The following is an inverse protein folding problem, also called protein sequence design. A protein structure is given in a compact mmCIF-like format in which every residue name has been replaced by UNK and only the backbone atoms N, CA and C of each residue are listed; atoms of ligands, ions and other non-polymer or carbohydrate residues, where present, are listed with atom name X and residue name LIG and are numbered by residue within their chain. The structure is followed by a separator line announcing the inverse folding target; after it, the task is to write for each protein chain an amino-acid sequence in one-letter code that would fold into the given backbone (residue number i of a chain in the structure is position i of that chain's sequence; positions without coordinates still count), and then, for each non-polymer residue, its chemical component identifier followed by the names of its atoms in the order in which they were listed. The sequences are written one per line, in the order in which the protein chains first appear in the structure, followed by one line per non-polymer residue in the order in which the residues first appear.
data_IF_460695924807
#
_entry.id   IF_460695924807
#
_cell.length_a   1.000
_cell.length_b   1.000
_cell.length_c   1.000
_cell.angle_alpha   90.00
_cell.angle_beta   90.00
_cell.angle_gamma   90.00
#
_symmetry.space_group_name_H-M   'P 1'
#
loop_
_entity.id
_entity.type
_entity.pdbx_description
1 polymer ?
#
# COMPACT_ATOMS: atom_id res chain seq x y z
N UNK A 1 -9.56 -22.34 12.86
CA UNK A 1 -9.83 -21.93 11.33
C UNK A 1 -8.62 -21.71 10.75
N UNK A 2 -8.20 -22.13 9.06
CA UNK A 2 -7.29 -22.49 8.76
C UNK A 2 -7.12 -20.44 7.84
N UNK A 3 -6.66 -20.08 8.45
CA UNK A 3 -5.99 -18.89 8.14
C UNK A 3 -6.06 -18.55 6.40
N UNK A 4 -6.77 -18.27 5.33
CA UNK A 4 -7.11 -18.01 4.06
C UNK A 4 -6.09 -17.36 3.76
N UNK A 5 -5.04 -17.60 2.83
CA UNK A 5 -3.96 -16.48 2.75
C UNK A 5 -4.52 -15.51 1.48
N UNK A 6 -4.18 -14.47 1.07
CA UNK A 6 -4.64 -13.80 -0.07
C UNK A 6 -2.63 -14.09 -1.04
N UNK A 7 -1.44 -14.20 -0.60
CA UNK A 7 -0.32 -13.84 -0.77
C UNK A 7 0.33 -15.25 -0.28
N UNK A 8 1.17 -16.16 -1.05
CA UNK A 8 1.97 -17.01 -1.20
C UNK A 8 2.90 -16.82 -2.02
N UNK A 9 4.41 -16.69 -1.46
CA UNK A 9 5.53 -16.88 -2.39
C UNK A 9 6.40 -17.66 -1.78
N UNK A 10 6.93 -18.52 -2.12
CA UNK A 10 7.79 -19.94 -1.79
C UNK A 10 8.90 -19.57 -2.79
N UNK A 11 10.49 -19.63 -2.18
CA UNK A 11 11.35 -19.20 -3.15
C UNK A 11 11.48 -18.38 -4.29
N UNK A 12 11.25 -17.50 -4.15
CA UNK A 12 10.74 -16.13 -5.49
C UNK A 12 11.97 -15.37 -5.97
N UNK A 13 12.03 -15.65 -7.08
CA UNK A 13 13.36 -14.94 -7.35
C UNK A 13 12.95 -14.00 -9.13
N UNK A 14 13.46 -12.58 -8.77
CA UNK A 14 12.76 -11.91 -10.10
C UNK A 14 13.55 -11.00 -10.02
N UNK A 15 13.81 -10.95 -11.87
CA UNK A 15 14.83 -9.78 -12.39
C UNK A 15 14.04 -8.61 -13.05
N UNK A 16 14.59 -7.30 -12.99
CA UNK A 16 14.43 -6.29 -13.69
C UNK A 16 15.97 -5.70 -14.19
N UNK A 17 15.67 -5.45 -15.50
CA UNK A 17 16.89 -4.48 -15.80
C UNK A 17 18.05 -5.38 -16.21
N UNK A 18 18.02 -7.10 -16.03
CA UNK A 18 19.38 -7.62 -15.82
C UNK A 18 19.34 -7.62 -14.20
N UNK A 19 19.15 -7.07 -13.46
CA UNK A 19 19.64 -6.77 -11.64
C UNK A 19 18.45 -7.65 -11.31
N UNK A 20 18.81 -8.64 -10.18
CA UNK A 20 17.91 -9.74 -9.01
C UNK A 20 17.93 -8.53 -7.97
N UNK A 21 16.09 -8.16 -8.30
CA UNK A 21 15.52 -7.26 -7.44
C UNK A 21 14.67 -7.92 -6.44
N UNK A 22 14.30 -8.91 -6.33
CA UNK A 22 13.86 -9.79 -5.19
C UNK A 22 14.79 -11.14 -4.80
N UNK A 23 14.80 -11.91 -4.14
CA UNK A 23 15.94 -12.70 -3.99
C UNK A 23 15.28 -13.66 -2.47
N UNK A 24 14.98 -14.67 -3.55
CA UNK A 24 14.52 -16.10 -2.42
C UNK A 24 13.45 -15.96 -1.51
N UNK A 25 12.14 -15.01 -2.27
CA UNK A 25 11.53 -14.71 -0.97
C UNK A 25 10.54 -15.69 -0.74
N UNK A 26 10.26 -15.52 0.55
CA UNK A 26 9.49 -16.97 1.34
C UNK A 26 8.69 -15.56 1.81
N UNK A 27 7.30 -15.68 1.73
CA UNK A 27 6.16 -14.58 2.39
C UNK A 27 4.96 -15.16 2.08
N UNK A 28 4.28 -15.26 3.25
CA UNK A 28 3.05 -15.62 3.38
C UNK A 28 2.06 -14.40 4.28
N UNK A 29 0.93 -14.18 3.25
CA UNK A 29 -0.07 -12.97 4.34
C UNK A 29 -1.61 -13.56 4.08
N UNK A 30 -1.61 -13.64 5.32
CA UNK A 30 -3.32 -13.80 5.26
C UNK A 30 -4.31 -12.88 5.27
N UNK A 31 -5.50 -13.24 4.59
CA UNK A 31 -6.67 -12.49 4.35
C UNK A 31 -7.14 -11.71 5.68
N UNK A 32 -6.44 -11.93 7.10
CA UNK A 32 -7.00 -11.23 8.41
C UNK A 32 -6.17 -10.02 8.89
N UNK A 33 -4.98 -9.94 8.08
CA UNK A 33 -4.04 -9.31 8.69
C UNK A 33 -3.84 -7.56 7.98
N UNK A 34 -3.44 -6.66 8.42
CA UNK A 34 -3.00 -5.65 7.93
C UNK A 34 -1.55 -5.54 8.01
N UNK A 35 -0.83 -5.34 6.78
CA UNK A 35 0.47 -5.42 6.79
C UNK A 35 1.01 -4.59 6.69
N UNK A 36 2.25 -3.76 6.79
CA UNK A 36 3.32 -3.12 6.97
C UNK A 36 4.64 -3.31 6.49
N UNK A 37 5.39 -3.10 5.25
CA UNK A 37 6.46 -3.25 4.63
C UNK A 37 7.69 -2.47 4.73
N UNK A 38 8.05 -2.25 5.43
CA UNK A 38 9.46 -0.96 5.51
C UNK A 38 10.55 -1.71 4.78
N UNK A 39 11.56 -0.31 4.49
CA UNK A 39 12.64 -1.03 4.03
C UNK A 39 13.63 0.63 3.58
N UNK A 40 14.62 0.77 3.17
CA UNK A 40 15.49 1.84 2.51
C UNK A 40 14.71 1.88 0.95
N UNK A 41 15.28 3.05 0.22
CA UNK A 41 15.39 3.10 -1.49
C UNK A 41 16.05 2.17 -1.92
N UNK A 42 15.33 1.14 -2.85
CA UNK A 42 16.12 -0.02 -3.27
C UNK A 42 15.73 -1.11 -2.76
N UNK A 43 15.21 -1.51 -2.05
CA UNK A 43 15.32 -2.55 -1.00
C UNK A 43 14.61 -3.44 -1.63
N UNK A 44 13.74 -3.21 -2.70
CA UNK A 44 13.13 -4.16 -3.75
C UNK A 44 11.52 -3.86 -3.15
N UNK A 45 11.34 -3.06 -2.18
CA UNK A 45 9.77 -3.29 -2.26
C UNK A 45 8.27 -2.72 -3.52
N UNK A 46 8.88 -1.74 -3.77
CA UNK A 46 8.22 -1.66 -5.08
C UNK A 46 7.84 -2.97 -6.20
N UNK A 47 9.10 -3.48 -6.04
CA UNK A 47 9.21 -4.32 -6.92
C UNK A 47 8.35 -6.24 -6.71
N UNK A 48 8.36 -5.79 -5.11
CA UNK A 48 7.23 -6.82 -4.64
C UNK A 48 5.92 -6.65 -5.31
N UNK A 49 5.29 -5.28 -4.70
CA UNK A 49 4.15 -5.03 -5.33
C UNK A 49 4.04 -5.28 -7.13
N UNK A 50 4.88 -4.80 -7.97
CA UNK A 50 5.02 -5.36 -9.57
C UNK A 50 4.63 -6.89 -9.30
N UNK A 51 5.42 -7.75 -8.13
CA UNK A 51 5.04 -8.91 -8.58
C UNK A 51 3.68 -9.20 -8.17
N UNK A 52 2.93 -8.98 -7.07
CA UNK A 52 2.14 -9.13 -6.54
C UNK A 52 0.89 -8.79 -7.48
N UNK A 53 1.07 -7.48 -8.24
CA UNK A 53 0.19 -7.08 -9.45
C UNK A 53 0.48 -7.87 -10.68
N UNK A 54 1.33 -8.86 -10.45
CA UNK A 54 1.42 -9.27 -12.05
C UNK A 54 2.26 -8.86 -12.83
N UNK A 55 2.78 -7.82 -12.60
CA UNK A 55 3.61 -6.62 -13.83
C UNK A 55 4.96 -7.39 -14.33
N UNK A 56 5.71 -8.11 -13.32
CA UNK A 56 6.68 -8.67 -12.97
C UNK A 56 6.19 -10.43 -12.66
N UNK A 57 7.19 -10.80 -13.69
CA UNK A 57 6.74 -12.46 -12.83
C UNK A 57 8.28 -13.50 -12.50
N UNK A 58 7.94 -14.12 -11.19
CA UNK A 58 9.26 -14.62 -11.09
C UNK A 58 10.14 -15.76 -12.13
N UNK A 59 11.14 -15.99 -12.36
CA UNK A 59 11.93 -17.03 -12.72
C UNK A 59 11.70 -18.45 -11.75
N UNK A 60 10.64 -19.20 -12.80
CA UNK A 60 10.08 -20.83 -12.69
C UNK A 60 11.18 -21.89 -12.52
N UNK A 61 11.11 -21.87 -11.40
CA UNK A 61 12.06 -23.25 -10.46
C UNK A 61 11.30 -24.34 -10.25
N UNK A 62 11.70 -25.12 -10.07
CA UNK A 62 11.23 -26.74 -9.48
C UNK A 62 10.40 -26.31 -8.13
N UNK A 63 11.11 -25.61 -7.49
CA UNK A 63 10.50 -25.21 -5.67
C UNK A 63 10.16 -23.90 -5.67
N UNK A 64 9.88 -23.07 -7.31
CA UNK A 64 9.41 -21.90 -6.64
C UNK A 64 8.29 -22.23 -6.67
N UNK A 65 7.01 -21.20 -5.95
CA UNK A 65 5.68 -21.14 -6.12
C UNK A 65 4.95 -20.15 -5.60
N UNK A 66 4.11 -19.52 -6.81
CA UNK A 66 4.02 -18.03 -6.10
C UNK A 66 2.14 -18.15 -6.33
N UNK A 67 1.40 -17.98 -5.39
CA UNK A 67 -0.07 -17.84 -5.27
C UNK A 67 -0.81 -16.34 -4.66
N UNK A 68 -1.81 -15.84 -5.55
CA UNK A 68 -2.31 -15.13 -5.02
C UNK A 68 -3.79 -15.68 -4.88
N UNK A 69 -4.32 -15.27 -3.93
CA UNK A 69 -5.55 -15.89 -3.22
C UNK A 69 -5.92 -17.13 -3.64
N UNK A 70 -4.78 -17.94 -3.28
CA UNK A 70 -4.51 -19.56 -3.53
C UNK A 70 -4.95 -19.83 -5.48
N UNK A 71 -4.52 -18.84 -6.05
CA UNK A 71 -3.96 -19.30 -7.59
C UNK A 71 -2.64 -18.94 -7.94
N UNK A 72 -2.42 -19.85 -8.59
CA UNK A 72 -0.94 -20.06 -9.37
C UNK A 72 -1.24 -18.81 -10.57
N UNK A 73 -1.77 -19.24 -11.47
CA UNK A 73 -2.29 -18.94 -12.64
C UNK A 73 -3.98 -18.07 -12.50
N UNK A 74 -3.88 -16.61 -12.36
CA UNK A 74 -4.93 -15.27 -12.00
C UNK A 74 -5.42 -14.59 -12.87
N UNK A 75 -6.52 -14.64 -13.11
CA UNK A 75 -7.19 -13.72 -14.62
C UNK A 75 -6.89 -12.25 -13.68
N UNK A 76 -5.67 -11.75 -14.59
CA UNK A 76 -5.70 -9.72 -14.03
C UNK A 76 -6.87 -9.47 -14.07
N UNK A 77 -8.29 -9.07 -14.67
CA UNK A 77 -9.30 -8.72 -14.61
C UNK A 77 -9.79 -9.08 -13.39
N UNK A 78 -9.82 -10.41 -12.96
CA UNK A 78 -10.38 -10.73 -11.44
C UNK A 78 -9.44 -10.24 -10.23
N UNK A 79 -7.71 -10.26 -10.96
CA UNK A 79 -6.97 -9.82 -9.68
C UNK A 79 -6.96 -8.12 -9.50
N UNK A 80 -7.64 -7.54 -10.63
CA UNK A 80 -7.79 -6.11 -10.49
C UNK A 80 -8.98 -5.64 -9.64
N UNK A 81 -9.98 -6.22 -9.88
CA UNK A 81 -10.99 -6.37 -8.73
C UNK A 81 -10.88 -6.67 -7.26
N UNK A 82 -10.07 -7.15 -6.91
CA UNK A 82 -9.57 -7.88 -5.79
C UNK A 82 -8.50 -7.12 -5.16
N UNK A 83 -7.77 -6.42 -5.81
CA UNK A 83 -6.85 -5.70 -5.30
C UNK A 83 -6.50 -4.53 -5.98
N UNK A 84 -6.54 -3.35 -4.92
CA UNK A 84 -6.28 -2.22 -5.62
C UNK A 84 -5.22 -1.51 -4.83
N UNK A 85 -4.24 -0.45 -6.13
CA UNK A 85 -2.90 -0.21 -5.47
C UNK A 85 -3.00 1.55 -5.68
N UNK A 86 -2.75 2.24 -4.86
CA UNK A 86 -2.47 3.27 -4.60
C UNK A 86 -0.71 3.68 -4.77
N UNK A 87 0.16 4.82 -6.12
CA UNK A 87 1.18 4.87 -6.02
C UNK A 87 1.14 5.87 -6.42
N UNK A 88 2.39 6.71 -6.10
CA UNK A 88 2.96 8.52 -6.71
C UNK A 88 2.60 8.54 -8.20
N UNK A 89 2.83 7.51 -9.32
CA UNK A 89 2.83 7.70 -10.35
C UNK A 89 1.08 8.35 -11.23
N UNK A 90 0.66 7.46 -10.28
CA UNK A 90 -1.66 7.67 -10.60
C UNK A 90 -1.45 9.14 -10.49
N UNK A 91 -1.03 10.53 -9.78
CA UNK A 91 -1.29 11.57 -9.61
C UNK A 91 -0.81 12.16 -11.16
N UNK A 92 0.28 11.77 -11.88
CA UNK A 92 0.85 12.40 -13.17
C UNK A 92 -0.08 11.99 -14.33
N UNK A 93 -1.03 10.41 -13.79
CA UNK A 93 -2.18 10.67 -14.99
C UNK A 93 -3.44 10.92 -15.06
N UNK A 94 -3.78 11.70 -13.85
CA UNK A 94 -4.82 12.56 -13.55
C UNK A 94 -5.03 13.74 -14.27
N UNK A 95 -6.32 13.88 -14.62
CA UNK A 95 -6.15 15.38 -15.53
C UNK A 95 -6.28 16.26 -14.56
N UNK A 96 -5.64 17.88 -14.23
CA UNK A 96 -5.92 18.37 -13.01
C UNK A 96 -7.05 19.47 -12.20
N UNK A 97 -7.87 19.61 -14.07
CA UNK A 97 -9.05 19.79 -13.81
C UNK A 97 -10.45 18.62 -14.07
N UNK A 98 -10.02 17.23 -13.07
CA UNK A 98 -11.30 16.48 -12.96
C UNK A 98 -11.83 17.12 -11.29
N UNK A 99 -13.12 17.02 -11.31
CA UNK A 99 -13.51 17.16 -9.86
C UNK A 99 -13.21 15.91 -9.34
N UNK A 100 -13.42 15.91 -7.93
CA UNK A 100 -12.71 14.70 -7.05
C UNK A 100 -13.94 13.91 -6.87
N UNK A 101 -15.25 13.99 -7.23
CA UNK A 101 -16.23 13.12 -7.60
C UNK A 101 -15.93 12.41 -8.47
N UNK A 102 -15.88 12.94 -9.86
CA UNK A 102 -15.91 12.81 -11.06
C UNK A 102 -14.16 11.73 -10.80
N UNK A 103 -13.42 12.06 -10.13
CA UNK A 103 -11.76 11.26 -9.67
C UNK A 103 -12.38 9.65 -9.26
N UNK A 104 -12.82 10.08 -8.40
CA UNK A 104 -13.53 8.59 -7.47
C UNK A 104 -14.32 7.86 -8.24
N UNK A 105 -15.08 8.51 -8.86
CA UNK A 105 -16.27 7.66 -9.68
C UNK A 105 -15.22 6.72 -10.66
N UNK A 106 -14.23 7.60 -11.54
CA UNK A 106 -13.59 6.55 -12.76
C UNK A 106 -12.56 5.65 -12.24
N UNK A 107 -12.41 5.67 -10.75
CA UNK A 107 -11.91 4.47 -10.16
C UNK A 107 -12.99 2.85 -10.32
N UNK A 108 -14.77 2.99 -10.50
CA UNK A 108 -15.40 1.58 -11.02
C UNK A 108 -14.87 1.23 -12.37
N UNK A 109 -14.31 2.26 -13.03
CA UNK A 109 -14.15 2.28 -14.71
C UNK A 109 -12.69 1.63 -15.02
N UNK A 110 -12.02 1.70 -13.84
CA UNK A 110 -10.53 1.53 -13.97
C UNK A 110 -9.97 2.78 -15.11
N UNK A 111 -10.51 4.18 -15.24
CA UNK A 111 -10.05 5.02 -16.13
C UNK A 111 -9.46 5.89 -15.63
N UNK A 112 -8.72 6.92 -15.84
CA UNK A 112 -8.19 8.21 -15.24
C UNK A 112 -8.94 9.47 -15.69
N UNK A 113 -10.13 9.26 -16.20
CA UNK A 113 -11.16 10.69 -17.75
C UNK A 113 -12.46 11.08 -16.42
N UNK A 114 -13.07 11.73 -17.02
CA UNK A 114 -14.67 12.03 -16.78
C UNK A 114 -15.35 11.08 -17.58
N UNK A 115 -16.26 10.12 -16.48
CA UNK A 115 -17.23 9.25 -17.30
C UNK A 115 -18.41 9.85 -17.34
N UNK A 116 -19.00 10.16 -18.78
CA UNK A 116 -20.54 10.85 -19.37
C UNK A 116 -21.37 10.02 -18.73
N UNK A 117 -22.64 9.98 -18.35
CA UNK A 117 -23.92 9.44 -17.88
C UNK A 117 -23.92 8.77 -16.65
N UNK A 118 -23.64 9.52 -16.04
CA UNK A 118 -23.54 8.82 -14.48
C UNK A 118 -25.12 8.24 -13.94
N UNK A 119 -25.05 7.31 -13.56
CA UNK A 119 -26.41 6.79 -13.39
C UNK A 119 -26.54 6.74 -11.82
N UNK A 120 -27.55 6.50 -10.84
CA UNK A 120 -27.63 6.93 -9.49
C UNK A 120 -27.26 5.85 -9.13
N UNK A 121 -26.52 4.79 -9.33
CA UNK A 121 -26.26 4.07 -8.53
C UNK A 121 -25.15 4.52 -8.49
N UNK A 122 -23.93 4.98 -9.39
CA UNK A 122 -22.77 5.63 -9.69
C UNK A 122 -22.35 7.09 -8.37
N UNK A 123 -23.53 7.82 -8.23
CA UNK A 123 -23.41 8.94 -7.37
C UNK A 123 -23.66 8.18 -6.20
N UNK A 124 -24.74 7.12 -5.92
CA UNK A 124 -24.96 6.57 -4.65
C UNK A 124 -23.50 5.81 -4.12
N UNK A 125 -22.69 5.19 -5.12
CA UNK A 125 -21.51 4.72 -4.60
C UNK A 125 -20.13 5.71 -3.91
N UNK A 126 -20.14 6.79 -4.95
CA UNK A 126 -19.27 7.67 -4.71
C UNK A 126 -19.72 8.55 -3.70
N UNK A 127 -20.84 8.87 -3.08
CA UNK A 127 -21.66 9.25 -1.88
C UNK A 127 -21.37 8.89 -0.31
N UNK A 128 -21.07 7.60 -0.68
CA UNK A 128 -20.83 6.43 0.40
C UNK A 128 -19.08 6.44 0.77
N UNK A 129 -18.75 6.46 -0.13
CA UNK A 129 -16.99 6.20 0.02
C UNK A 129 -16.75 8.05 0.16
N UNK A 130 -17.13 9.15 0.38
CA UNK A 130 -16.89 10.90 0.38
C UNK A 130 -17.34 10.45 1.75
N UNK A 131 -18.64 9.94 2.28
CA UNK A 131 -19.34 9.65 3.61
C UNK A 131 -18.38 9.20 4.43
N UNK A 132 -17.98 8.00 4.52
CA UNK A 132 -17.08 7.10 4.96
C UNK A 132 -15.84 7.27 4.83
N UNK A 133 -15.30 8.12 4.43
CA UNK A 133 -13.93 8.84 4.31
C UNK A 133 -13.88 10.09 5.04
N UNK A 134 -15.06 10.53 5.34
CA UNK A 134 -15.69 11.89 5.97
C UNK A 134 -14.74 12.84 5.25
N UNK A 135 -14.78 13.12 3.93
CA UNK A 135 -13.77 13.82 2.74
C UNK A 135 -15.15 14.28 1.92
N UNK A 136 -16.48 14.69 2.19
CA UNK A 136 -17.63 14.94 1.45
C UNK A 136 -17.95 16.91 0.92
N UNK A 137 -16.85 17.25 1.65
CA UNK A 137 -16.37 18.60 1.53
C UNK A 137 -15.36 18.83 0.02
N UNK A 138 -14.21 17.91 -0.37
CA UNK A 138 -13.60 17.69 -0.98
C UNK A 138 -14.53 17.59 -2.36
N UNK A 139 -15.87 17.00 -2.23
CA UNK A 139 -16.35 16.61 -3.82
C UNK A 139 -16.75 16.96 -4.52
N UNK A 140 -17.06 18.62 -4.52
CA UNK A 140 -16.76 19.24 -5.87
C UNK A 140 -15.39 20.16 -6.06
N UNK A 141 -14.75 19.76 -5.42
CA UNK A 141 -12.99 20.50 -5.54
C UNK A 141 -12.20 20.18 -6.83
N UNK A 142 -12.10 20.77 -7.35
CA UNK A 142 -11.12 19.95 -8.82
C UNK A 142 -9.82 19.66 -8.18
N UNK A 143 -9.18 18.48 -8.48
CA UNK A 143 -7.82 18.20 -8.00
C UNK A 143 -7.05 19.14 -8.14
N UNK A 144 -6.74 19.72 -8.92
CA UNK A 144 -5.72 21.04 -8.84
C UNK A 144 -5.21 22.04 -7.78
N UNK A 145 -6.91 22.10 -7.10
CA UNK A 145 -6.92 22.82 -5.95
C UNK A 145 -6.54 22.35 -4.74
N UNK A 146 -6.75 20.97 -4.66
CA UNK A 146 -6.35 20.28 -3.22
C UNK A 146 -5.02 20.44 -3.16
N UNK A 147 -4.66 20.34 -1.42
CA UNK A 147 -3.55 19.79 -0.85
C UNK A 147 -2.94 18.74 -1.26
N UNK A 148 -1.48 18.48 -0.96
CA UNK A 148 -1.16 16.89 -1.75
C UNK A 148 -1.78 16.38 -0.69
N UNK A 149 -1.90 16.31 0.52
CA UNK A 149 -2.11 15.32 1.46
C UNK A 149 -3.97 14.93 0.92
N UNK A 150 -4.87 15.69 0.55
CA UNK A 150 -5.82 15.49 0.18
C UNK A 150 -6.29 15.47 -1.24
N UNK A 151 -5.12 15.14 -2.33
CA UNK A 151 -4.90 14.60 -3.30
C UNK A 151 -4.38 13.11 -2.89
N UNK A 152 -3.89 12.89 -2.35
CA UNK A 152 -3.44 11.50 -1.91
C UNK A 152 -4.55 10.66 -1.29
N UNK A 153 -5.53 11.51 -0.52
CA UNK A 153 -6.63 11.00 0.04
C UNK A 153 -7.98 10.23 -0.73
N UNK A 154 -7.55 11.13 -1.74
CA UNK A 154 -8.66 11.39 -2.56
C UNK A 154 -8.56 10.04 -3.58
N UNK A 155 -7.33 9.69 -3.98
CA UNK A 155 -6.77 8.57 -5.05
C UNK A 155 -6.99 7.25 -3.95
N UNK A 156 -6.73 7.34 -2.70
CA UNK A 156 -7.22 6.51 -1.60
C UNK A 156 -8.62 6.25 -1.80
N UNK A 157 -9.24 7.24 -1.86
CA UNK A 157 -11.15 7.34 -1.80
C UNK A 157 -11.39 6.37 -3.10
N UNK A 158 -10.89 6.75 -4.19
CA UNK A 158 -10.75 6.06 -5.58
C UNK A 158 -10.55 4.90 -5.81
N UNK A 159 -9.67 4.47 -4.99
CA UNK A 159 -8.89 2.66 -5.11
C UNK A 159 -10.19 1.99 -4.51
N UNK A 160 -10.88 2.72 -3.04
CA UNK A 160 -11.65 2.38 -2.20
C UNK A 160 -13.14 1.74 -2.98
N UNK A 161 -13.45 2.62 -3.76
CA UNK A 161 -15.06 2.48 -4.13
C UNK A 161 -15.36 1.12 -4.87
N UNK A 162 -14.19 0.46 -5.28
CA UNK A 162 -14.61 -0.74 -5.90
C UNK A 162 -14.86 -1.81 -4.78
N UNK A 163 -14.86 -1.64 -3.58
CA UNK A 163 -14.20 -2.24 -2.56
C UNK A 163 -13.46 -3.45 -2.51
N UNK A 164 -12.07 -3.13 -2.81
CA UNK A 164 -11.22 -4.32 -3.14
C UNK A 164 -11.16 -5.02 -1.48
N UNK A 165 -10.33 -6.52 -1.48
CA UNK A 165 -10.03 -7.08 -0.80
C UNK A 165 -8.99 -6.86 -0.14
N UNK A 166 -8.27 -6.20 -0.93
CA UNK A 166 -6.97 -5.95 -0.28
C UNK A 166 -6.25 -4.44 -1.21
N UNK A 167 -6.11 -3.47 -0.17
CA UNK A 167 -5.56 -1.99 -0.93
C UNK A 167 -3.96 -2.33 -0.53
N UNK A 168 -3.59 -1.79 -1.45
CA UNK A 168 -2.24 -1.84 -1.35
C UNK A 168 -1.51 -0.16 -2.04
N UNK A 169 -0.95 0.45 -0.44
CA UNK A 169 -0.64 1.58 -0.06
C UNK A 169 0.67 1.61 -0.81
N UNK A 170 1.52 1.82 -1.96
CA UNK A 170 2.67 2.10 -2.41
C UNK A 170 3.76 3.63 -1.83
N UNK A 171 4.47 3.92 -0.67
CA UNK A 171 4.43 5.19 -0.17
C UNK A 171 3.49 6.07 -0.17
N UNK A 172 2.49 6.12 1.02
CA UNK A 172 1.26 7.25 0.87
C UNK A 172 1.55 8.25 1.41
N UNK A 173 2.82 8.71 2.13
CA UNK A 173 3.38 9.99 2.53
C UNK A 173 4.21 10.60 1.83
N UNK A 174 4.93 9.64 1.51
CA UNK A 174 6.03 10.43 -0.02
C UNK A 174 5.74 11.63 -0.38
N UNK A 175 6.98 13.03 -0.11
CA UNK A 175 6.97 14.32 -0.53
C UNK A 175 5.55 14.79 -0.10
N UNK A 176 4.93 14.72 1.22
CA UNK A 176 4.58 15.21 1.75
C UNK A 176 4.76 16.02 3.09
N UNK A 177 4.46 17.46 3.36
CA UNK A 177 4.93 18.30 4.29
C UNK A 177 4.29 17.38 5.60
N UNK A 178 4.33 17.63 6.49
CA UNK A 178 3.50 16.96 8.03
C UNK A 178 2.58 17.03 8.57
N UNK A 179 1.77 18.24 8.26
CA UNK A 179 0.24 18.46 8.40
C UNK A 179 0.00 17.37 7.34
N UNK A 180 -0.17 17.39 6.04
CA UNK A 180 -0.65 16.66 5.12
C UNK A 180 -0.29 15.57 5.30
N UNK A 181 0.91 15.06 5.86
CA UNK A 181 1.28 13.81 6.36
C UNK A 181 0.38 13.18 7.53
N UNK A 182 0.87 13.61 8.34
CA UNK A 182 -0.28 13.29 9.56
C UNK A 182 -2.01 12.88 8.94
N UNK A 183 -2.57 14.20 8.41
CA UNK A 183 -3.86 14.19 7.91
C UNK A 183 -4.21 12.37 7.11
N UNK A 184 -2.85 12.14 6.26
CA UNK A 184 -2.94 11.00 5.31
C UNK A 184 -2.91 9.77 6.29
N UNK A 185 -2.16 9.63 7.15
CA UNK A 185 -1.84 8.71 8.52
C UNK A 185 -3.13 8.45 9.00
N UNK A 186 -3.97 9.67 9.36
CA UNK A 186 -5.11 9.66 10.43
C UNK A 186 -6.25 8.59 9.27
N UNK A 187 -6.14 9.25 8.19
CA UNK A 187 -7.07 8.35 7.22
C UNK A 187 -6.98 7.03 7.05
N UNK A 188 -5.86 6.80 6.78
CA UNK A 188 -5.28 5.16 6.57
C UNK A 188 -5.62 4.26 8.10
N UNK A 189 -5.86 5.32 9.42
CA UNK A 189 -5.96 4.25 10.87
C UNK A 189 -7.97 4.33 9.96
N UNK A 190 -8.34 5.44 9.79
CA UNK A 190 -9.78 5.10 9.96
C UNK A 190 -10.35 3.75 8.54
N UNK A 191 -9.42 3.97 8.04
CA UNK A 191 -9.97 2.45 6.60
C UNK A 191 -9.72 1.16 7.77
N UNK A 192 -9.28 1.37 8.86
CA UNK A 192 -9.33 0.02 9.84
C UNK A 192 -10.63 -0.82 9.58
N UNK A 193 -11.55 0.54 9.58
CA UNK A 193 -13.86 -0.12 9.92
C UNK A 193 -14.06 -0.44 8.66
N UNK A 194 -12.90 -0.26 7.41
CA UNK A 194 -13.66 -0.74 6.14
C UNK A 194 -13.25 -2.83 6.16
N UNK A 195 -13.96 -3.25 4.97
CA UNK A 195 -13.62 -4.53 5.57
C UNK A 195 -12.63 -4.80 4.03
N UNK A 196 -12.09 -4.07 4.00
CA UNK A 196 -10.60 -3.78 2.82
C UNK A 196 -9.12 -4.23 4.11
N UNK A 197 -8.25 -5.12 3.33
CA UNK A 197 -7.28 -5.24 4.46
C UNK A 197 -5.96 -4.10 4.08
N UNK A 198 -5.00 -4.08 4.42
CA UNK A 198 -3.78 -2.59 4.31
C UNK A 198 -3.16 -3.26 4.06
N UNK A 199 -2.06 -3.51 2.43
CA UNK A 199 -0.32 -4.04 2.53
C UNK A 199 -0.05 -2.44 2.48
N UNK A 200 0.65 -1.78 3.42
CA UNK A 200 1.38 -0.30 2.99
C UNK A 200 2.62 -0.78 2.80
N UNK A 201 3.30 0.40 2.14
CA UNK A 201 4.77 -0.14 1.95
C UNK A 201 5.26 1.21 1.84
N UNK A 202 6.80 1.00 2.79
CA UNK A 202 7.29 3.07 2.61
C UNK A 202 8.52 2.73 3.51
N UNK A 203 8.92 4.11 3.48
CA UNK A 203 10.63 4.10 4.34
C UNK A 203 10.22 4.56 5.29
N UNK A 204 9.09 5.27 5.42
CA UNK A 204 9.02 5.82 7.04
C UNK A 204 8.34 5.00 7.90
N UNK A 205 9.32 5.09 9.39
CA UNK A 205 8.89 4.18 10.16
C UNK A 205 7.26 5.27 11.39
N UNK A 206 6.85 6.10 10.80
CA UNK A 206 6.05 6.79 11.25
C UNK A 206 4.85 6.33 10.90
N UNK A 207 4.87 5.71 9.90
CA UNK A 207 3.62 5.01 8.80
C UNK A 207 2.85 4.17 9.85
N UNK A 208 4.18 3.40 10.64
CA UNK A 208 3.81 1.76 11.60
C UNK A 208 2.88 2.61 12.68
N UNK A 209 1.56 2.45 12.60
CA UNK A 209 0.05 2.55 13.70
C UNK A 209 -0.29 1.31 14.10
N UNK A 210 -1.16 1.47 15.39
CA UNK A 210 -1.60 0.62 15.77
C UNK A 210 -2.74 -0.83 14.69
N UNK A 211 -2.78 0.14 13.82
CA UNK A 211 -3.72 -0.53 13.00
C UNK A 211 -3.34 -1.75 12.03
N UNK A 212 -1.62 -1.66 12.00
CA UNK A 212 -0.83 -2.74 11.17
C UNK A 212 -0.95 -3.88 12.51
N UNK A 213 -1.15 -5.29 12.37
CA UNK A 213 -0.55 -6.35 12.90
C UNK A 213 0.56 -6.57 12.91
N UNK A 214 1.40 -6.97 11.50
CA UNK A 214 2.62 -7.24 11.49
C UNK A 214 3.34 -6.15 10.34
N UNK A 215 4.62 -6.52 10.89
CA UNK A 215 5.64 -5.82 10.10
C UNK A 215 6.65 -6.32 9.15
N UNK A 216 6.76 -6.08 8.04
CA UNK A 216 8.10 -6.71 7.17
C UNK A 216 9.30 -5.56 7.05
N UNK A 217 10.07 -6.39 7.48
CA UNK A 217 11.62 -5.41 6.76
C UNK A 217 12.42 -5.92 5.89
N UNK A 218 12.88 -5.45 4.77
CA UNK A 218 13.17 -5.78 3.18
C UNK A 218 14.17 -5.18 3.11
N UNK A 219 15.54 -5.41 3.10
CA UNK A 219 16.82 -5.04 2.41
C UNK A 219 17.00 -5.80 1.12
N UNK A 220 17.71 -4.89 0.26
CA UNK A 220 18.68 -6.21 -0.81
C UNK A 220 18.00 -7.03 -1.61
N UNK A 221 16.42 -6.67 -1.73
CA UNK A 221 15.50 -7.71 -1.76
C UNK A 221 15.15 -9.22 -1.21
N UNK A 222 15.72 -8.82 -0.30
CA UNK A 222 15.31 -10.10 0.86
C UNK A 222 14.48 -9.77 2.05
N UNK A 223 13.81 -10.55 2.23
CA UNK A 223 12.91 -9.85 3.73
C UNK A 223 14.09 -10.43 5.09
N UNK A 224 14.51 -9.41 6.52
CA UNK A 224 15.24 -9.58 6.86
C UNK A 224 14.64 -9.79 8.51
N UNK A 225 13.73 -9.11 8.84
CA UNK A 225 12.56 -9.59 9.66
C UNK A 225 11.39 -9.73 9.58
N UNK A 226 10.20 -10.08 9.77
CA UNK A 226 9.13 -10.67 9.81
C UNK A 226 8.14 -11.31 10.92
N UNK A 227 6.86 -9.97 11.61
CA UNK A 227 6.66 -10.40 12.98
C UNK A 227 5.34 -9.12 13.23
N UNK A 228 4.89 -9.45 14.22
CA UNK A 228 4.36 -8.64 15.03
C UNK A 228 5.48 -7.17 15.17
N UNK A 229 4.69 -5.79 15.66
CA UNK A 229 5.09 -4.98 15.96
C UNK A 229 6.27 -4.30 16.56
N UNK A 230 5.71 -4.88 17.60
CA UNK A 230 6.86 -4.76 19.32
C UNK A 230 8.15 -5.96 19.16
N UNK A 231 8.28 -7.15 18.38
CA UNK A 231 8.99 -8.04 18.13
C UNK A 231 10.11 -7.35 17.11
N UNK A 232 9.58 -6.49 15.99
CA UNK A 232 10.25 -6.93 14.76
C UNK A 232 11.07 -5.32 14.90
N UNK A 233 9.98 -3.81 15.57
CA UNK A 233 10.47 -3.48 15.47
C UNK A 233 11.98 -2.57 16.94
N UNK A 234 12.87 -3.01 16.88
CA UNK A 234 13.84 -2.61 17.69
C UNK A 234 15.25 -2.22 16.65
N UNK A 235 16.12 -1.82 18.41
CA UNK A 235 17.52 -1.34 17.42
C UNK A 235 18.52 -2.48 16.55
N UNK A 236 18.43 -3.36 16.53
CA UNK A 236 18.90 -4.18 16.42
C UNK A 236 18.71 -4.52 14.66
N UNK A 237 17.22 -4.84 14.51
CA UNK A 237 16.71 -5.08 13.38
C UNK A 237 16.36 -3.97 12.43
N UNK A 238 16.33 -2.36 13.13
CA UNK A 238 16.75 -1.29 12.66
C UNK A 238 18.38 -0.64 11.89
N UNK A 239 19.04 -1.23 12.77
CA UNK A 239 20.45 -1.14 12.44
C UNK A 239 21.19 -1.88 10.94
N UNK A 240 20.35 -3.11 11.42
CA UNK A 240 20.81 -4.46 9.98
C UNK A 240 19.86 -3.57 8.62
N UNK A 241 18.96 -2.76 8.76
CA UNK A 241 17.72 -2.48 7.80
C UNK A 241 18.59 -1.06 7.28
N UNK A 242 19.15 -0.13 8.09
CA UNK A 242 19.53 0.93 7.58
C UNK A 242 21.05 1.41 7.67
N UNK A 243 22.11 0.43 8.20
CA UNK A 243 23.41 0.41 8.49
C UNK A 243 23.72 1.32 9.21
N UNK A 244 23.00 1.73 10.00
CA UNK A 244 23.67 3.06 11.38
C UNK A 244 23.20 2.54 12.61
N UNK A 245 23.81 2.96 13.43
CA UNK A 245 23.30 2.43 14.81
C UNK A 245 22.07 3.61 15.36
N UNK A 246 20.86 3.25 15.80
CA UNK A 246 19.99 3.81 16.19
C UNK A 246 19.22 3.53 17.94
N UNK A 247 18.62 4.32 17.81
CA UNK A 247 17.84 3.90 19.35
C UNK A 247 16.47 4.06 18.62
N UNK A 248 15.37 3.43 19.28
CA UNK A 248 13.76 3.32 18.95
C UNK A 248 13.26 3.46 19.94
N UNK A 249 12.14 3.95 19.84
CA UNK A 249 11.46 4.70 20.79
C UNK A 249 10.00 4.53 20.25
N UNK A 250 8.78 3.79 21.38
CA UNK A 250 7.64 4.13 20.90
C UNK A 250 6.96 5.24 21.97
N UNK A 251 6.44 6.10 21.22
CA UNK A 251 5.34 7.14 21.93
C UNK A 251 3.93 6.93 21.43
N UNK A 252 2.96 6.71 22.66
CA UNK A 252 1.64 6.52 22.48
C UNK A 252 1.69 5.50 20.89
N UNK A 253 1.39 5.55 19.63
CA UNK A 253 0.88 4.91 18.69
C UNK A 253 1.95 4.96 17.90
N UNK A 254 2.97 5.61 17.78
CA UNK A 254 3.95 5.93 16.81
C UNK A 254 5.55 5.71 17.46
N UNK A 255 6.38 4.73 16.39
CA UNK A 255 7.50 4.75 16.74
C UNK A 255 7.91 5.81 16.04
N UNK A 256 9.71 6.36 16.32
CA UNK A 256 10.67 7.37 16.23
C UNK A 256 11.84 6.90 16.64
N UNK A 257 12.63 7.15 15.76
CA UNK A 257 14.16 6.96 15.77
C UNK A 257 14.90 7.46 15.67
N UNK A 258 16.09 7.72 16.84
CA UNK A 258 17.34 8.50 17.48
C UNK A 258 18.12 7.97 17.27
N UNK A 259 19.48 8.31 15.72
CA UNK A 259 20.72 8.47 15.52
C UNK A 259 21.24 8.21 16.88
N UNK A 260 22.12 6.90 17.44
CA UNK A 260 23.17 7.01 17.90
C UNK A 260 24.14 8.03 17.46
N UNK A 261 25.14 8.72 18.44
CA UNK A 261 26.42 9.94 18.18
C UNK A 261 27.59 9.00 18.17
N UNK A 262 28.73 8.57 17.73
CA UNK A 262 29.46 8.15 17.94
C UNK A 262 30.45 8.86 18.87
#
# INVERSE_FOLDING_TARGET
MVNKLWFEAKNINCFKGGFRVIKDLNLKIANSENVILIGPNGSGKSSLIEVINRNIYPVVTNQSKLKIFNEELINLWELRKRISTVNNDIKNRINPNIKVFDLILSGLYGKYCYIPNKSERDHYQVDNILKNMNIFNLSKKYFSYLSDGEKQISLIARALIKKPEILILDEPTANLDYRSKFLVIDKINELSKLNSKIFCVTHDISMITNIFDRVIMMKDGEIIADGYQNEVINSENLNRLYGIDVEVTKNNSFWSIKRLSK
#
